data_IF_473833651062
#
_entry.id   IF_473833651062
#
_cell.length_a   1.000
_cell.length_b   1.000
_cell.length_c   1.000
_cell.angle_alpha   90.00
_cell.angle_beta   90.00
_cell.angle_gamma   90.00
#
_symmetry.space_group_name_H-M   'P 1'
#
loop_
_entity.id
_entity.type
_entity.pdbx_description
1 polymer ?
#
# COMPACT_ATOMS: atom_id res chain seq x y z
N UNK A 1 25.65 6.82 3.67
CA UNK A 1 24.21 6.44 2.82
C UNK A 1 24.51 5.29 1.54
N UNK A 2 26.01 5.20 0.98
CA UNK A 2 26.22 3.89 0.66
C UNK A 2 26.21 2.07 0.58
N UNK A 3 26.61 2.30 2.46
CA UNK A 3 26.50 1.20 2.82
C UNK A 3 25.21 0.02 2.93
N UNK A 4 24.01 0.95 2.75
CA UNK A 4 22.81 0.37 3.19
C UNK A 4 22.46 0.41 1.89
N UNK A 5 22.66 1.35 0.77
CA UNK A 5 21.86 0.57 -0.84
C UNK A 5 22.91 -0.68 -1.21
N UNK A 6 24.01 -0.88 -0.72
CA UNK A 6 24.62 -2.00 -1.25
C UNK A 6 24.09 -3.24 -0.33
N UNK A 7 23.70 -3.19 0.57
CA UNK A 7 23.24 -4.03 1.05
C UNK A 7 21.76 -4.46 0.94
N UNK A 8 21.16 -3.38 0.30
CA UNK A 8 19.59 -3.76 -0.07
C UNK A 8 19.62 -4.22 -1.26
N UNK A 9 20.96 -4.20 -2.22
CA UNK A 9 20.75 -4.68 -3.29
C UNK A 9 21.35 -6.17 -3.64
N UNK A 10 22.08 -6.39 -2.37
CA UNK A 10 22.50 -8.15 -2.60
C UNK A 10 21.44 -8.96 -2.13
N UNK A 11 20.64 -8.45 -1.04
CA UNK A 11 19.19 -8.81 -0.29
C UNK A 11 18.66 -9.02 -1.46
N UNK A 12 18.25 -8.07 -2.51
CA UNK A 12 16.92 -8.32 -3.64
C UNK A 12 17.57 -9.54 -4.49
N UNK A 13 18.64 -9.24 -4.71
CA UNK A 13 19.16 -10.60 -5.37
C UNK A 13 19.12 -11.86 -4.88
N UNK A 14 19.42 -11.85 -4.11
CA UNK A 14 19.09 -13.60 -2.79
C UNK A 14 18.09 -13.85 -2.95
N UNK A 15 17.04 -12.58 -2.63
CA UNK A 15 15.27 -13.00 -2.75
C UNK A 15 14.58 -13.08 -4.03
N UNK A 16 15.50 -13.04 -4.67
CA UNK A 16 15.07 -12.75 -6.42
C UNK A 16 15.88 -15.05 -6.70
N UNK A 17 17.00 -15.20 -6.31
CA UNK A 17 17.29 -16.53 -6.81
C UNK A 17 16.34 -17.51 -6.13
N UNK A 18 16.13 -17.39 -4.39
CA UNK A 18 15.02 -17.47 -3.40
C UNK A 18 13.69 -18.00 -3.77
N UNK A 19 13.25 -16.78 -4.55
CA UNK A 19 11.87 -17.16 -5.38
C UNK A 19 11.82 -17.98 -6.35
N UNK A 20 13.42 -18.13 -7.19
CA UNK A 20 13.14 -18.94 -8.34
C UNK A 20 13.28 -20.68 -7.83
N UNK A 21 13.88 -20.61 -6.65
CA UNK A 21 13.89 -21.66 -5.77
C UNK A 21 13.09 -22.66 -5.36
N UNK A 22 12.19 -21.53 -4.27
CA UNK A 22 10.85 -21.92 -3.73
C UNK A 22 9.82 -20.38 -3.62
N UNK A 23 9.10 -20.42 -5.07
CA UNK A 23 8.01 -19.06 -4.40
C UNK A 23 6.78 -19.76 -3.55
N UNK A 24 6.77 -18.71 -3.11
CA UNK A 24 5.84 -18.55 -1.74
C UNK A 24 5.55 -17.21 -1.79
N UNK A 25 4.18 -16.73 -0.92
CA UNK A 25 3.83 -15.56 -0.16
C UNK A 25 4.62 -14.67 -0.04
N UNK A 26 5.34 -15.72 1.22
CA UNK A 26 6.25 -14.63 2.11
C UNK A 26 7.59 -14.08 1.67
N UNK A 27 7.92 -15.24 0.83
CA UNK A 27 9.27 -14.46 0.14
C UNK A 27 8.63 -12.71 -0.92
N UNK A 28 7.87 -13.13 -1.53
CA UNK A 28 7.27 -12.22 -2.19
C UNK A 28 6.97 -10.76 -1.30
N UNK A 29 6.35 -10.68 -0.45
CA UNK A 29 6.06 -9.88 0.84
C UNK A 29 7.23 -9.09 1.37
N UNK A 30 8.26 -10.46 1.65
CA UNK A 30 9.60 -9.84 1.75
C UNK A 30 9.84 -8.73 1.06
N UNK A 31 9.94 -9.35 -0.22
CA UNK A 31 10.89 -8.01 -1.38
C UNK A 31 10.34 -7.29 -1.44
N UNK A 32 8.66 -7.41 -1.39
CA UNK A 32 7.66 -5.83 -1.60
C UNK A 32 8.37 -4.55 -0.49
N UNK A 33 8.75 -5.40 1.01
CA UNK A 33 9.13 -4.31 2.09
C UNK A 33 10.01 -3.96 1.71
N UNK A 34 11.06 -4.34 0.79
CA UNK A 34 12.11 -3.92 0.46
C UNK A 34 12.05 -2.70 -0.72
N UNK A 35 11.52 -2.92 -1.04
CA UNK A 35 10.86 -2.30 -2.51
C UNK A 35 9.97 -0.98 -1.62
N UNK A 36 9.12 -1.10 -0.44
CA UNK A 36 8.16 -0.30 0.04
C UNK A 36 9.52 0.87 0.72
N UNK A 37 10.04 0.18 1.86
CA UNK A 37 11.29 1.28 2.60
C UNK A 37 12.49 1.71 1.63
N UNK A 38 12.26 1.31 0.32
CA UNK A 38 12.99 2.10 -1.23
C UNK A 38 11.96 3.26 -1.83
N UNK A 39 10.90 3.29 -1.45
CA UNK A 39 10.14 4.31 -2.02
C UNK A 39 9.68 3.80 -3.27
N UNK A 40 9.65 2.73 -3.78
CA UNK A 40 9.72 1.84 -4.90
C UNK A 40 8.56 1.61 -5.06
N UNK A 41 7.59 2.13 -4.71
CA UNK A 41 5.52 1.98 -4.17
C UNK A 41 4.95 0.85 -6.18
N UNK A 42 5.49 1.12 -6.82
CA UNK A 42 5.10 0.40 -8.05
C UNK A 42 5.75 -1.11 -7.83
N UNK A 43 7.00 -1.48 -7.44
CA UNK A 43 7.32 -2.74 -7.33
C UNK A 43 6.80 -3.29 -6.33
N UNK A 44 6.57 -2.67 -4.75
CA UNK A 44 6.10 -3.08 -3.91
C UNK A 44 4.85 -3.70 -4.06
N UNK A 45 3.69 -2.76 -4.93
CA UNK A 45 3.06 -3.41 -5.56
C UNK A 45 3.09 -4.74 -5.93
N UNK A 46 3.51 -4.93 -7.53
CA UNK A 46 3.57 -6.04 -8.12
C UNK A 46 3.80 -7.23 -6.80
N UNK A 47 5.34 -6.98 -6.04
CA UNK A 47 5.31 -8.08 -5.26
C UNK A 47 4.47 -8.64 -4.04
N UNK A 48 3.92 -7.30 -3.92
CA UNK A 48 2.63 -7.74 -2.73
C UNK A 48 1.45 -8.70 -3.69
N UNK A 49 1.24 -7.92 -4.37
CA UNK A 49 -0.30 -9.08 -5.29
C UNK A 49 0.43 -9.93 -5.86
N UNK A 50 1.78 -10.73 -6.20
CA UNK A 50 2.27 -12.11 -6.10
C UNK A 50 1.59 -12.60 -5.02
N UNK A 51 2.52 -12.05 -4.32
CA UNK A 51 2.26 -12.95 -2.37
C UNK A 51 0.68 -13.50 -2.63
N UNK A 52 -0.30 -12.14 -2.72
CA UNK A 52 -1.71 -12.57 -2.70
C UNK A 52 -1.86 -13.34 -3.74
N UNK A 53 -1.64 -13.40 -4.75
CA UNK A 53 -1.91 -14.76 -6.06
C UNK A 53 -1.92 -15.95 -5.26
N UNK A 54 -0.40 -16.01 -5.39
CA UNK A 54 0.00 -17.31 -3.99
C UNK A 54 -1.01 -17.65 -2.99
N UNK A 55 -1.59 -16.62 -1.89
CA UNK A 55 -2.21 -16.61 -0.89
C UNK A 55 -2.49 -15.09 -0.76
N UNK A 56 -4.20 -15.80 -1.08
CA UNK A 56 -5.16 -15.12 -1.66
C UNK A 56 -5.57 -13.63 0.10
N UNK A 57 -5.78 -14.94 1.37
CA UNK A 57 -5.76 -14.43 2.53
C UNK A 57 -4.37 -13.75 3.43
N UNK A 58 -3.22 -13.43 2.38
CA UNK A 58 -2.06 -12.78 3.17
C UNK A 58 -2.06 -11.75 4.05
N UNK A 59 -2.17 -12.37 5.10
CA UNK A 59 -2.82 -10.55 5.95
C UNK A 59 -1.37 -9.52 6.24
N UNK A 60 -0.31 -9.77 5.58
CA UNK A 60 1.05 -9.40 6.09
C UNK A 60 0.90 -8.63 4.36
N UNK A 61 0.60 -9.09 3.25
CA UNK A 61 0.35 -9.09 2.01
C UNK A 61 -0.26 -7.50 2.27
N UNK A 62 -1.74 -8.01 2.77
CA UNK A 62 -3.40 -7.50 2.16
C UNK A 62 -2.57 -6.35 3.26
N UNK A 63 -2.25 -6.09 4.33
CA UNK A 63 -2.35 -4.86 5.21
C UNK A 63 -0.99 -3.79 4.11
N UNK A 64 0.10 -4.45 4.33
CA UNK A 64 1.41 -3.59 3.83
C UNK A 64 1.07 -2.90 1.91
N UNK A 65 -0.01 -3.76 1.32
CA UNK A 65 -0.87 -3.19 0.28
C UNK A 65 -1.72 -2.18 0.04
N UNK A 66 -2.11 -2.31 1.22
CA UNK A 66 -3.30 -1.33 1.69
C UNK A 66 -2.55 0.28 1.98
N UNK A 67 -1.31 0.26 3.09
CA UNK A 67 -0.30 0.85 3.43
C UNK A 67 0.37 1.67 1.86
N UNK A 68 0.79 0.62 0.77
CA UNK A 68 1.19 1.21 -0.07
C UNK A 68 0.45 1.75 -1.04
N UNK A 69 -0.57 1.31 -1.41
CA UNK A 69 -1.85 2.72 -1.54
C UNK A 69 -2.67 3.65 -0.93
N UNK A 70 -2.23 3.54 0.37
CA UNK A 70 -2.68 4.82 1.37
C UNK A 70 -1.67 6.03 0.75
N UNK A 71 0.20 5.44 0.71
CA UNK A 71 1.12 6.54 0.28
C UNK A 71 0.75 7.09 -1.18
N UNK A 72 0.40 5.83 -2.06
CA UNK A 72 0.40 6.45 -3.29
C UNK A 72 -1.11 7.63 -3.73
N UNK A 73 -1.85 7.51 -2.31
CA UNK A 73 -3.01 8.17 -2.92
C UNK A 73 -2.41 9.78 -2.41
N UNK A 74 -1.35 9.58 -1.02
CA UNK A 74 -1.04 11.00 -0.58
C UNK A 74 -0.28 11.20 -0.99
N UNK A 75 0.33 10.44 -1.98
CA UNK A 75 1.38 11.46 -2.99
C UNK A 75 0.61 12.07 -4.30
N UNK A 76 -0.68 11.65 -4.46
CA UNK A 76 -1.64 12.17 -5.63
C UNK A 76 -2.05 13.43 -5.07
N UNK A 77 -2.81 13.61 -4.03
CA UNK A 77 -3.28 14.54 -3.20
C UNK A 77 -2.38 15.60 -2.88
N UNK A 78 -1.21 15.06 -2.36
CA UNK A 78 0.09 16.32 -2.52
C UNK A 78 0.36 17.12 -4.02
N UNK A 79 0.54 15.95 -4.93
CA UNK A 79 0.62 16.81 -6.57
C UNK A 79 -0.59 17.70 -6.65
N UNK A 80 -1.87 17.34 -6.26
CA UNK A 80 -3.15 18.32 -6.74
C UNK A 80 -2.93 19.27 -6.18
N UNK A 81 -2.47 19.35 -4.54
CA UNK A 81 -2.48 20.83 -3.39
C UNK A 81 -1.34 21.37 -4.04
N UNK A 82 -0.09 20.86 -4.82
CA UNK A 82 1.00 21.94 -4.85
C UNK A 82 0.92 22.61 -6.51
N UNK A 83 -0.30 22.35 -7.12
CA UNK A 83 -0.90 23.04 -8.39
C UNK A 83 -1.37 24.21 -8.11
N UNK A 84 -0.93 25.44 -9.19
CA UNK A 84 -1.82 27.11 -9.04
C UNK A 84 -3.11 26.91 -9.55
N UNK A 85 -3.82 27.57 -8.95
CA UNK A 85 -5.20 27.58 -9.56
C UNK A 85 -5.95 27.72 -10.88
N UNK A 86 -4.77 27.84 -11.65
CA UNK A 86 -4.58 27.73 -13.23
C UNK A 86 -5.15 26.68 -13.84
N UNK A 87 -4.38 25.37 -13.27
CA UNK A 87 -4.26 24.21 -13.18
C UNK A 87 -5.50 23.01 -12.19
N UNK A 88 -6.49 24.11 -11.99
CA UNK A 88 -7.42 23.66 -11.62
C UNK A 88 -8.23 22.12 -11.79
N UNK A 89 -8.70 21.93 -13.00
CA UNK A 89 -8.56 20.88 -13.73
C UNK A 89 -7.52 19.57 -13.66
N UNK A 90 -6.29 19.87 -13.57
CA UNK A 90 -5.60 19.04 -13.54
C UNK A 90 -5.08 18.38 -11.75
N UNK A 91 -5.54 19.25 -11.33
CA UNK A 91 -5.71 19.21 -9.87
C UNK A 91 -6.73 18.00 -9.16
N UNK A 92 -8.52 17.99 -9.98
CA UNK A 92 -9.08 17.05 -9.88
C UNK A 92 -8.79 15.66 -10.42
N UNK A 93 -7.77 15.92 -11.70
CA UNK A 93 -7.67 14.40 -11.84
C UNK A 93 -7.15 14.25 -11.01
N UNK A 94 -5.58 14.58 -10.36
CA UNK A 94 -4.83 14.09 -9.25
C UNK A 94 -5.70 13.67 -7.94
N UNK A 95 -6.47 14.35 -7.67
CA UNK A 95 -7.47 14.55 -6.53
C UNK A 95 -8.21 12.87 -6.95
N UNK A 96 -8.85 12.70 -8.19
CA UNK A 96 -9.31 11.33 -8.71
C UNK A 96 -8.53 10.34 -8.21
N UNK A 97 -7.19 10.07 -8.79
CA UNK A 97 -6.05 9.57 -8.50
C UNK A 97 -6.19 8.93 -7.02
N UNK A 98 -5.97 10.35 -6.13
CA UNK A 98 -5.74 10.33 -4.79
C UNK A 98 -7.03 9.42 -4.13
N UNK A 99 -8.47 9.39 -4.78
CA UNK A 99 -9.41 8.62 -4.36
C UNK A 99 -9.42 7.22 -4.69
N UNK A 100 -9.46 7.09 -5.67
CA UNK A 100 -8.66 5.62 -6.42
C UNK A 100 -7.58 5.00 -5.74
N UNK A 101 -6.81 5.21 -5.41
CA UNK A 101 -5.25 4.32 -4.21
C UNK A 101 -6.42 4.66 -3.13
N UNK A 102 -6.85 5.31 -2.46
CA UNK A 102 -7.41 5.39 -1.21
C UNK A 102 -8.46 4.48 -1.32
N UNK A 103 -9.16 4.23 -2.24
CA UNK A 103 -10.03 3.18 -2.29
C UNK A 103 -9.80 1.79 -2.52
N UNK A 104 -8.18 1.50 -3.00
CA UNK A 104 -7.68 0.36 -3.41
C UNK A 104 -6.77 0.10 -1.55
N UNK A 105 -6.35 1.02 -0.89
CA UNK A 105 -6.23 0.71 0.41
C UNK A 105 -7.11 0.63 1.41
N UNK A 106 -8.59 0.91 1.72
CA UNK A 106 -9.71 0.31 2.63
C UNK A 106 -9.73 -1.58 1.82
N UNK A 107 -9.33 -1.35 0.54
CA UNK A 107 -10.61 -2.96 0.12
C UNK A 107 -9.01 -3.49 0.83
N UNK A 108 -7.90 -3.46 0.91
CA UNK A 108 -6.80 -4.48 1.22
C UNK A 108 -7.07 -4.21 2.73
N UNK A 109 -6.91 -3.35 3.67
CA UNK A 109 -6.83 -3.40 5.00
C UNK A 109 -8.21 -4.21 5.61
N UNK A 110 -9.36 -3.59 4.72
CA UNK A 110 -10.15 -4.68 5.34
C UNK A 110 -10.21 -5.91 5.27
N UNK A 111 -9.73 -6.24 4.20
CA UNK A 111 -9.36 -7.91 4.10
C UNK A 111 -8.11 -8.41 5.02
N UNK A 112 -7.33 -7.58 5.64
CA UNK A 112 -6.37 -7.60 6.60
C UNK A 112 -7.14 -7.88 7.87
N UNK A 113 -7.62 -6.90 8.18
CA UNK A 113 -8.56 -6.80 9.33
C UNK A 113 -9.25 -8.08 9.42
N UNK A 114 -9.95 -8.20 8.64
CA UNK A 114 -10.75 -9.63 8.40
C UNK A 114 -10.04 -10.73 9.17
N UNK A 115 -9.05 -10.46 8.87
CA UNK A 115 -8.26 -11.76 9.17
C UNK A 115 -7.49 -11.90 10.58
N UNK A 116 -6.86 -10.51 10.74
CA UNK A 116 -6.76 -10.17 12.26
C UNK A 116 -7.07 -9.08 12.64
N UNK A 117 -7.95 -8.63 13.25
CA UNK A 117 -8.45 -7.34 13.79
C UNK A 117 -7.68 -6.95 14.68
N UNK A 118 -7.09 -5.65 14.21
CA UNK A 118 -6.26 -4.86 15.28
C UNK A 118 -6.52 -3.35 15.30
N UNK A 119 -5.64 -2.94 16.49
CA UNK A 119 -6.45 -1.44 16.64
C UNK A 119 -5.46 -0.09 15.43
N UNK A 120 -4.49 -0.85 14.66
CA UNK A 120 -3.75 -0.08 14.09
C UNK A 120 -4.57 -0.07 12.78
N UNK A 121 -5.12 -1.20 12.29
CA UNK A 121 -6.14 -1.01 10.91
C UNK A 121 -7.16 -0.28 10.81
N UNK A 122 -7.89 -0.44 12.42
CA UNK A 122 -9.09 0.00 12.84
C UNK A 122 -8.60 1.43 12.23
N UNK A 123 -7.97 1.72 13.03
CA UNK A 123 -7.94 3.96 13.12
C UNK A 123 -7.91 4.25 11.68
N UNK A 124 -7.05 3.29 10.77
CA UNK A 124 -6.54 3.97 9.62
C UNK A 124 -7.68 3.80 8.58
N UNK A 125 -8.62 2.59 8.90
CA UNK A 125 -9.47 2.37 8.41
C UNK A 125 -11.14 3.32 9.01
N UNK A 126 -10.86 3.55 10.06
CA UNK A 126 -12.11 4.74 10.53
C UNK A 126 -11.51 6.25 9.70
N UNK A 127 -10.13 6.65 9.81
CA UNK A 127 -9.70 7.35 9.46
C UNK A 127 -9.73 7.87 7.14
N UNK A 128 -9.45 6.82 6.62
CA UNK A 128 -9.53 6.56 5.57
C UNK A 128 -10.83 6.60 5.25
N UNK A 129 -11.78 5.91 5.44
CA UNK A 129 -13.44 6.19 5.37
C UNK A 129 -14.07 7.52 5.35
N UNK A 130 -13.88 8.35 6.66
CA UNK A 130 -13.87 9.46 6.93
C UNK A 130 -13.53 10.43 5.86
N UNK A 131 -12.42 10.24 4.99
CA UNK A 131 -11.78 11.27 3.96
C UNK A 131 -12.00 10.68 2.71
N UNK A 132 -12.95 10.11 2.63
CA UNK A 132 -13.59 9.36 1.18
C UNK A 132 -14.86 9.75 1.80
N UNK A 133 -15.43 10.06 2.60
CA UNK A 133 -16.86 11.00 2.51
C UNK A 133 -17.87 9.75 2.94
N UNK A 134 -17.38 8.46 3.39
CA UNK A 134 -18.08 7.49 3.60
C UNK A 134 -18.28 7.06 5.28
N UNK A 135 -18.87 7.88 6.00
CA UNK A 135 -19.31 8.04 7.59
C UNK A 135 -19.86 6.85 7.63
N UNK A 136 -20.89 6.44 7.51
CA UNK A 136 -21.74 5.10 7.73
C UNK A 136 -20.50 4.10 7.85
N UNK A 137 -19.97 3.29 6.51
CA UNK A 137 -18.34 2.50 6.77
C UNK A 137 -17.77 2.67 7.85
N UNK A 138 -17.28 4.34 8.21
CA UNK A 138 -16.27 4.35 9.11
C UNK A 138 -17.04 3.87 10.65
N UNK A 139 -17.99 4.47 11.00
CA UNK A 139 -19.00 3.84 12.37
C UNK A 139 -18.47 2.44 12.61
N UNK A 140 -18.28 1.58 11.71
CA UNK A 140 -17.82 -0.16 11.65
C UNK A 140 -16.61 0.40 12.92
N UNK A 141 -15.66 1.32 12.45
CA UNK A 141 -14.37 1.05 12.91
C UNK A 141 -14.36 2.47 14.48
N UNK A 142 -15.42 2.60 14.65
CA UNK A 142 -15.36 3.95 15.72
C UNK A 142 -14.82 3.67 16.71
N UNK A 143 -14.77 2.13 17.45
CA UNK A 143 -14.84 2.17 18.93
C UNK A 143 -13.54 1.22 19.20
#
# INVERSE_FOLDING_TARGET
MYLAQGKSVELIDKLQAAIQANDNETLHAILANIYTKKNELDKAEQEYLKALEIKPDYEVANYNLGVVYFNKGNEWNKKAGDLPPKEAAKAKEYDAKAIEEWKKAVTYLEKSYEVSPDKATKQRLFQLLNKLGEPDKAAKYKQ
#
